data_IF_444765202222
#
_entry.id   IF_444765202222
#
_cell.length_a   1.000
_cell.length_b   1.000
_cell.length_c   1.000
_cell.angle_alpha   90.00
_cell.angle_beta   90.00
_cell.angle_gamma   90.00
#
_symmetry.space_group_name_H-M   'P 1'
#
loop_
_entity.id
_entity.type
_entity.pdbx_description
1 polymer ?
#
# COMPACT_ATOMS: atom_id res chain seq x y z
N UNK A 1 -14.37 -18.26 -6.74
CA UNK A 1 -15.75 -17.37 -6.04
C UNK A 1 -14.78 -16.29 -6.05
N UNK A 2 -13.93 -16.42 -4.59
CA UNK A 2 -13.43 -15.00 -3.57
C UNK A 2 -12.38 -14.53 -4.30
N UNK A 3 -11.47 -14.98 -5.07
CA UNK A 3 -10.56 -14.07 -6.17
C UNK A 3 -11.15 -13.54 -7.14
N UNK A 4 -12.17 -14.41 -7.47
CA UNK A 4 -12.77 -13.43 -8.90
C UNK A 4 -13.51 -12.30 -8.49
N UNK A 5 -14.17 -12.50 -7.22
CA UNK A 5 -15.08 -10.74 -6.75
C UNK A 5 -14.12 -9.69 -6.14
N UNK A 6 -12.63 -10.51 -5.41
CA UNK A 6 -11.72 -9.65 -4.96
C UNK A 6 -11.10 -8.69 -6.81
N UNK A 7 -10.93 -9.91 -7.76
CA UNK A 7 -10.89 -9.23 -8.64
C UNK A 7 -11.59 -7.83 -9.29
N UNK A 8 -12.98 -8.34 -9.46
CA UNK A 8 -14.04 -7.46 -10.22
C UNK A 8 -14.02 -5.87 -9.03
N UNK A 9 -13.82 -6.29 -7.63
CA UNK A 9 -13.94 -5.52 -7.19
C UNK A 9 -12.75 -4.59 -6.77
N UNK A 10 -11.65 -4.49 -7.15
CA UNK A 10 -10.52 -3.75 -7.18
C UNK A 10 -10.61 -3.06 -8.68
N UNK A 11 -11.16 -3.87 -9.89
CA UNK A 11 -11.06 -3.42 -11.01
C UNK A 11 -12.47 -2.28 -11.12
N UNK A 12 -13.82 -2.50 -10.52
CA UNK A 12 -14.27 -1.69 -10.03
C UNK A 12 -14.06 -0.43 -9.24
N UNK A 13 -13.02 -0.72 -8.17
CA UNK A 13 -13.01 0.62 -7.14
C UNK A 13 -12.03 1.30 -8.06
N UNK A 14 -11.00 1.30 -9.21
CA UNK A 14 -10.20 1.94 -9.91
C UNK A 14 -10.97 2.66 -11.19
N UNK A 15 -12.60 1.93 -11.70
CA UNK A 15 -13.12 2.46 -12.22
C UNK A 15 -13.45 3.48 -11.90
N UNK A 16 -14.06 3.05 -10.53
CA UNK A 16 -15.07 4.25 -9.76
C UNK A 16 -14.08 5.57 -9.35
N UNK A 17 -13.08 5.74 -9.44
CA UNK A 17 -11.88 6.58 -8.72
C UNK A 17 -11.51 7.35 -10.12
N UNK A 18 -11.25 6.66 -11.47
CA UNK A 18 -11.43 7.16 -12.74
C UNK A 18 -12.96 7.99 -13.45
N UNK A 19 -13.91 7.62 -13.08
CA UNK A 19 -15.09 7.87 -13.53
C UNK A 19 -15.77 9.37 -12.78
N UNK A 20 -15.31 9.10 -11.17
CA UNK A 20 -16.02 10.18 -10.47
C UNK A 20 -15.08 11.05 -10.61
N UNK A 21 -13.57 11.54 -11.02
CA UNK A 21 -12.60 12.32 -11.35
C UNK A 21 -12.03 12.60 -9.88
N UNK A 22 -12.03 11.54 -9.08
CA UNK A 22 -11.36 11.43 -7.65
C UNK A 22 -9.89 10.85 -7.71
N UNK A 23 -9.54 10.60 -9.51
CA UNK A 23 -8.31 9.99 -9.62
C UNK A 23 -6.68 11.29 -8.75
N UNK A 24 -7.10 12.37 -9.61
CA UNK A 24 -6.49 13.49 -9.28
C UNK A 24 -6.10 14.22 -7.94
N UNK A 25 -6.74 12.88 -6.38
CA UNK A 25 -6.78 13.56 -5.36
C UNK A 25 -5.45 12.44 -4.86
N UNK A 26 -5.24 11.22 -5.62
CA UNK A 26 -4.34 10.51 -5.16
C UNK A 26 -3.02 10.54 -6.04
N UNK A 27 -3.32 10.75 -7.01
CA UNK A 27 -2.15 10.44 -8.32
C UNK A 27 -1.74 11.17 -8.71
N UNK A 28 -0.21 12.01 -9.02
CA UNK A 28 -0.02 12.88 -10.38
C UNK A 28 -0.49 12.76 -11.28
N UNK A 29 -1.67 13.67 -12.01
CA UNK A 29 -2.45 13.21 -13.14
C UNK A 29 -1.24 12.56 -14.30
N UNK A 30 0.36 12.95 -14.58
CA UNK A 30 0.80 12.66 -15.36
C UNK A 30 0.87 11.62 -15.58
N UNK A 31 0.52 10.87 -14.62
CA UNK A 31 0.99 9.53 -14.35
C UNK A 31 -0.53 8.53 -14.31
N UNK A 32 -1.62 9.42 -14.58
CA UNK A 32 -2.84 8.07 -14.66
C UNK A 32 -2.78 7.28 -15.83
N UNK A 33 -2.37 7.08 -16.82
CA UNK A 33 -1.91 6.02 -17.67
C UNK A 33 -1.60 4.85 -16.67
N UNK A 34 -0.76 4.73 -15.92
CA UNK A 34 -0.79 3.69 -15.15
C UNK A 34 -1.59 3.09 -13.93
N UNK A 35 -2.71 3.91 -14.00
CA UNK A 35 -3.85 3.37 -13.02
C UNK A 35 -4.89 2.82 -14.38
N UNK A 36 -4.95 3.71 -15.30
CA UNK A 36 -5.73 2.64 -16.80
C UNK A 36 -5.04 1.44 -17.08
N UNK A 37 -4.08 1.57 -17.46
CA UNK A 37 -3.08 -0.03 -17.57
C UNK A 37 -3.37 -1.00 -16.61
N UNK A 38 -3.08 -0.76 -15.24
CA UNK A 38 -3.81 -1.69 -14.26
C UNK A 38 -5.37 -2.23 -14.22
N UNK A 39 -6.27 -1.16 -14.33
CA UNK A 39 -7.55 -1.56 -14.94
C UNK A 39 -7.57 -2.13 -16.15
N UNK A 40 -7.43 -2.55 -17.09
CA UNK A 40 -6.79 -3.04 -18.33
C UNK A 40 -6.31 -4.49 -17.91
N UNK A 41 -4.97 -4.54 -17.22
CA UNK A 41 -4.46 -5.91 -16.84
C UNK A 41 -5.50 -6.38 -15.46
N UNK A 42 -5.92 -5.81 -14.78
CA UNK A 42 -7.12 -6.54 -14.16
C UNK A 42 -8.18 -7.33 -14.50
N UNK A 43 -8.46 -6.77 -15.84
CA UNK A 43 -9.93 -6.86 -16.39
C UNK A 43 -9.43 -7.79 -17.07
N UNK A 44 -8.39 -8.48 -17.65
CA UNK A 44 -8.11 -9.22 -18.40
C UNK A 44 -7.48 -10.41 -17.23
N UNK A 45 -7.13 -10.27 -16.69
CA UNK A 45 -6.63 -11.31 -15.43
C UNK A 45 -7.94 -12.02 -14.66
N UNK A 46 -9.17 -11.04 -14.65
CA UNK A 46 -10.67 -11.31 -14.40
C UNK A 46 -11.27 -12.18 -15.31
N UNK A 47 -11.02 -12.02 -16.74
CA UNK A 47 -11.32 -12.87 -17.63
C UNK A 47 -10.97 -14.29 -17.74
N UNK A 48 -9.63 -14.41 -17.69
CA UNK A 48 -8.83 -15.42 -17.50
C UNK A 48 -9.15 -16.49 -16.29
N UNK A 49 -9.44 -15.83 -15.03
CA UNK A 49 -9.94 -16.48 -14.20
C UNK A 49 -11.40 -17.08 -14.19
N UNK A 50 -12.33 -16.14 -14.88
CA UNK A 50 -13.63 -16.31 -15.13
C UNK A 50 -13.64 -17.16 -16.09
N UNK A 51 -13.06 -17.52 -17.00
CA UNK A 51 -13.06 -18.74 -17.97
C UNK A 51 -12.58 -20.00 -17.19
N UNK A 52 -11.48 -19.79 -16.59
CA UNK A 52 -11.14 -21.36 -15.64
C UNK A 52 -11.81 -21.79 -14.68
N UNK A 53 -12.62 -20.45 -13.80
CA UNK A 53 -14.27 -21.33 -13.13
C UNK A 53 -15.17 -21.93 -14.08
N UNK A 54 -15.32 -21.50 -14.99
CA UNK A 54 -16.66 -21.81 -15.91
C UNK A 54 -15.94 -23.39 -16.36
N UNK A 55 -14.54 -23.48 -16.94
CA UNK A 55 -14.19 -24.93 -17.35
C UNK A 55 -14.36 -26.06 -16.27
N UNK A 56 -13.80 -25.08 -14.89
CA UNK A 56 -14.15 -26.62 -13.95
C UNK A 56 -15.64 -26.52 -13.58
N UNK A 57 -16.46 -26.00 -13.33
CA UNK A 57 -17.55 -25.82 -13.34
C UNK A 57 -18.27 -27.22 -14.29
N UNK A 58 -17.94 -26.74 -15.33
CA UNK A 58 -18.10 -27.54 -16.70
C UNK A 58 -17.55 -29.46 -16.27
N UNK A 59 -16.58 -29.47 -16.33
CA UNK A 59 -16.05 -30.51 -16.08
C UNK A 59 -16.37 -31.66 -14.75
N UNK A 60 -16.93 -30.28 -13.39
CA UNK A 60 -17.49 -31.09 -12.38
C UNK A 60 -19.49 -31.57 -12.33
N UNK A 61 -19.40 -30.82 -13.62
CA UNK A 61 -21.17 -31.55 -14.11
C UNK A 61 -21.02 -32.94 -14.55
N UNK A 62 -19.87 -32.65 -15.65
CA UNK A 62 -19.76 -33.89 -16.28
C UNK A 62 -18.92 -35.04 -15.72
N UNK A 63 -18.08 -34.91 -14.55
CA UNK A 63 -18.30 -35.97 -13.48
C UNK A 63 -19.41 -36.40 -12.69
N UNK A 64 -20.11 -35.21 -11.97
CA UNK A 64 -21.14 -35.71 -11.50
C UNK A 64 -22.27 -36.78 -12.50
N UNK A 65 -22.63 -36.64 -13.67
CA UNK A 65 -23.55 -37.14 -14.88
C UNK A 65 -22.84 -38.36 -14.65
N UNK A 66 -21.72 -38.57 -14.76
CA UNK A 66 -20.91 -39.77 -15.02
C UNK A 66 -21.26 -41.07 -13.78
N UNK A 67 -20.82 -40.25 -12.65
CA UNK A 67 -20.96 -40.78 -11.56
C UNK A 67 -22.89 -40.80 -11.58
N UNK A 68 -23.13 -40.67 -11.78
CA UNK A 68 -24.73 -41.01 -11.76
C UNK A 68 -25.57 -41.66 -12.43
N UNK A 69 -24.68 -41.67 -13.93
CA UNK A 69 -25.15 -42.87 -14.71
C UNK A 69 -24.68 -44.28 -14.33
N UNK A 70 -23.30 -44.26 -13.77
CA UNK A 70 -22.52 -45.29 -12.97
C UNK A 70 -23.47 -45.83 -12.21
N UNK A 71 -23.96 -45.18 -11.46
CA UNK A 71 -24.67 -45.56 -10.06
C UNK A 71 -25.49 -45.99 -10.08
N UNK A 72 -26.88 -45.47 -11.68
CA UNK A 72 -28.08 -45.92 -12.09
C UNK A 72 -27.62 -47.61 -12.78
N UNK A 73 -26.43 -47.41 -13.13
CA UNK A 73 -26.21 -48.56 -13.88
C UNK A 73 -25.92 -49.75 -13.09
N UNK A 74 -25.13 -49.76 -11.66
CA UNK A 74 -24.62 -50.25 -10.52
C UNK A 74 -26.39 -51.01 -9.63
N UNK A 75 -27.38 -49.88 -9.55
CA UNK A 75 -28.93 -50.52 -8.93
C UNK A 75 -29.42 -51.30 -9.76
N UNK A 76 -29.62 -50.64 -11.13
CA UNK A 76 -30.29 -51.78 -11.81
C UNK A 76 -29.77 -52.88 -12.12
N UNK A 77 -28.30 -53.07 -11.85
CA UNK A 77 -27.76 -54.72 -12.27
C UNK A 77 -27.78 -55.12 -10.53
N UNK A 78 -28.10 -54.26 -9.64
CA UNK A 78 -28.72 -54.97 -8.42
C UNK A 78 -29.75 -55.27 -8.20
N UNK A 79 -30.84 -54.96 -9.00
CA UNK A 79 -32.35 -55.33 -8.90
C UNK A 79 -32.40 -56.41 -9.67
N UNK A 80 -31.97 -56.09 -10.60
CA UNK A 80 -31.73 -57.44 -11.73
C UNK A 80 -31.56 -58.65 -11.02
N UNK A 81 -30.26 -58.63 -10.39
CA UNK A 81 -29.39 -59.96 -9.75
C UNK A 81 -30.63 -60.32 -8.41
N UNK A 82 -31.57 -59.55 -7.55
CA UNK A 82 -32.37 -59.62 -6.46
C UNK A 82 -33.61 -60.32 -7.16
N UNK A 83 -33.88 -60.02 -8.32
CA UNK A 83 -35.42 -60.37 -9.23
C UNK A 83 -35.06 -61.95 -9.62
N UNK A 84 -33.77 -62.09 -9.94
CA UNK A 84 -33.38 -63.25 -10.33
C UNK A 84 -33.12 -64.19 -9.54
N UNK A 85 -32.59 -63.85 -7.95
CA UNK A 85 -32.76 -65.14 -6.85
C UNK A 85 -33.99 -64.97 -6.43
N UNK A 86 -35.07 -64.03 -6.33
CA UNK A 86 -36.48 -64.45 -5.90
C UNK A 86 -37.01 -65.36 -6.38
N UNK A 87 -36.86 -65.34 -8.38
CA UNK A 87 -37.49 -65.94 -9.08
C UNK A 87 -36.76 -67.75 -9.09
N UNK A 88 -35.58 -67.60 -8.63
CA UNK A 88 -35.11 -69.01 -8.03
C UNK A 88 -35.68 -69.88 -6.72
N UNK A 89 -35.70 -68.57 -5.53
CA UNK A 89 -36.46 -69.00 -4.16
C UNK A 89 -38.01 -69.54 -4.25
N UNK A 90 -38.88 -68.68 -5.83
CA UNK A 90 -40.51 -69.13 -6.11
C UNK A 90 -40.67 -70.41 -6.69
N UNK A 91 -39.96 -71.47 -6.68
CA UNK A 91 -39.76 -72.76 -7.27
C UNK A 91 -39.88 -74.04 -6.48
N UNK A 92 -40.36 -73.83 -5.30
CA UNK A 92 -40.63 -75.49 -4.68
C UNK A 92 -42.29 -75.41 -3.83
N UNK A 93 -43.23 -75.65 -4.45
CA UNK A 93 -43.93 -76.79 -3.80
C UNK A 93 -45.41 -76.83 -4.37
N UNK A 94 -45.50 -78.17 -4.51
CA UNK A 94 -46.81 -78.96 -5.03
C UNK A 94 -46.77 -80.28 -5.29
N UNK A 95 -46.71 -81.48 -4.11
CA UNK A 95 -47.60 -82.36 -4.23
C UNK A 95 -47.32 -83.76 -3.50
N UNK A 96 -47.74 -83.88 -1.77
CA UNK A 96 -48.39 -84.71 -1.58
C UNK A 96 -47.10 -86.17 -1.33
N UNK A 97 -47.44 -86.19 -0.28
CA UNK A 97 -47.87 -87.35 0.88
C UNK A 97 -46.71 -89.02 1.24
N UNK A 98 -46.71 -88.52 2.51
CA UNK A 98 -46.67 -89.72 3.58
C UNK A 98 -46.29 -89.32 4.97
N UNK A 99 -47.44 -90.27 5.67
CA UNK A 99 -47.72 -90.55 7.05
C UNK A 99 -46.06 -90.77 7.60
N UNK A 100 -46.03 -90.63 8.73
CA UNK A 100 -45.40 -91.60 9.84
C UNK A 100 -45.00 -90.75 10.88
N UNK A 101 -46.34 -91.45 12.38
CA UNK A 101 -45.84 -90.89 13.32
C UNK A 101 -45.05 -91.39 14.21
N UNK A 102 -44.26 -90.27 15.20
CA UNK A 102 -43.70 -90.70 16.32
C UNK A 102 -43.79 -89.52 17.45
N UNK A 103 -43.99 -89.68 18.93
CA UNK A 103 -44.00 -88.97 19.61
C UNK A 103 -42.79 -88.55 20.44
N UNK A 104 -43.14 -86.93 21.02
CA UNK A 104 -42.91 -86.60 22.08
C UNK A 104 -41.84 -86.51 23.42
N UNK A 105 -41.40 -85.40 24.17
CA UNK A 105 -40.60 -85.52 24.93
C UNK A 105 -39.25 -84.09 24.40
N UNK A 106 -39.45 -83.16 25.46
CA UNK A 106 -39.77 -82.54 26.67
C UNK A 106 -39.42 -81.00 26.43
N UNK A 107 -39.70 -80.66 28.02
CA UNK A 107 -39.59 -78.97 28.19
C UNK A 107 -38.58 -78.67 28.15
N UNK A 108 -38.37 -77.35 28.51
CA UNK A 108 -37.72 -76.30 29.10
C UNK A 108 -37.59 -74.82 28.76
N UNK A 109 -37.78 -73.79 29.45
CA UNK A 109 -37.19 -72.58 29.85
C UNK A 109 -37.22 -71.48 28.79
N UNK A 110 -37.64 -70.65 29.18
CA UNK A 110 -37.56 -69.19 29.16
C UNK A 110 -36.51 -68.48 29.51
N UNK A 111 -36.38 -67.72 29.01
CA UNK A 111 -35.31 -66.34 28.99
C UNK A 111 -34.94 -65.28 28.02
N UNK A 112 -35.49 -64.36 27.96
CA UNK A 112 -35.27 -63.09 28.83
C UNK A 112 -33.87 -62.32 27.48
N UNK A 113 -34.19 -61.19 27.31
CA UNK A 113 -34.13 -60.24 27.67
C UNK A 113 -34.72 -59.05 26.40
N UNK A 114 -35.75 -58.27 26.91
CA UNK A 114 -35.92 -56.49 26.72
C UNK A 114 -35.10 -55.88 27.40
N UNK A 115 -34.43 -54.79 27.19
CA UNK A 115 -34.46 -53.69 27.82
C UNK A 115 -34.14 -52.67 27.23
N UNK A 116 -34.76 -51.70 27.84
CA UNK A 116 -35.13 -50.32 27.18
C UNK A 116 -34.30 -49.20 28.20
N UNK A 117 -34.21 -47.95 28.08
CA UNK A 117 -33.13 -46.69 28.68
C UNK A 117 -32.41 -46.37 28.21
N UNK A 118 -32.43 -44.89 27.50
CA UNK A 118 -32.88 -44.08 28.16
C UNK A 118 -31.73 -43.56 29.66
N UNK A 119 -31.20 -42.31 29.99
CA UNK A 119 -30.77 -41.74 31.03
C UNK A 119 -30.09 -39.83 31.12
N UNK A 120 -30.33 -39.32 31.35
CA UNK A 120 -29.98 -37.78 31.18
C UNK A 120 -28.99 -38.26 32.60
N UNK A 121 -28.38 -36.63 32.60
CA UNK A 121 -27.58 -36.13 33.96
C UNK A 121 -25.95 -36.52 34.06
N UNK A 122 -25.08 -35.75 34.83
CA UNK A 122 -25.08 -34.37 35.21
C UNK A 122 -23.13 -34.05 35.50
N UNK A 123 -22.97 -32.58 35.74
CA UNK A 123 -22.19 -32.15 36.43
C UNK A 123 -21.04 -32.57 37.04
N UNK A 124 -19.73 -31.57 36.52
CA UNK A 124 -18.78 -31.33 37.58
C UNK A 124 -18.10 -30.42 37.24
N UNK A 125 -17.86 -28.77 37.41
CA UNK A 125 -17.82 -28.41 38.75
C UNK A 125 -16.12 -28.22 38.81
N UNK A 126 -15.45 -27.95 38.71
CA UNK A 126 -13.97 -27.27 39.56
C UNK A 126 -14.00 -25.77 39.54
N UNK A 127 -13.31 -25.47 40.65
CA UNK A 127 -13.53 -23.71 40.57
C UNK A 127 -11.93 -23.11 40.97
N UNK A 128 -11.51 -22.01 41.43
CA UNK A 128 -11.26 -21.03 41.87
C UNK A 128 -9.50 -21.04 42.29
N UNK A 129 -8.92 -20.03 42.02
CA UNK A 129 -7.76 -19.38 42.97
C UNK A 129 -6.63 -19.02 41.83
N UNK A 130 -6.53 -17.44 42.12
CA UNK A 130 -6.43 -16.89 42.83
C UNK A 130 -5.45 -15.56 42.34
N UNK A 131 -5.79 -14.27 42.89
CA UNK A 131 -5.21 -13.05 43.02
C UNK A 131 -3.10 -13.49 43.19
N UNK A 132 -2.38 -12.48 42.78
CA UNK A 132 -1.84 -11.55 43.37
C UNK A 132 -1.19 -10.23 42.56
N UNK A 133 -0.60 -8.75 43.14
CA UNK A 133 -0.16 -8.06 42.64
C UNK A 133 1.14 -8.12 42.57
N UNK A 134 2.37 -7.76 42.11
CA UNK A 134 3.04 -6.81 42.00
C UNK A 134 4.31 -6.12 41.39
N UNK A 135 4.43 -4.88 41.85
CA UNK A 135 5.09 -3.84 40.86
C UNK A 135 6.69 -4.21 41.62
N UNK A 136 7.35 -3.03 40.89
CA UNK A 136 8.81 -2.45 40.95
C UNK A 136 9.85 -3.38 40.24
N UNK A 137 10.48 -3.06 39.17
CA UNK A 137 11.56 -2.04 39.95
C UNK A 137 12.63 -1.13 38.70
N UNK A 138 12.86 -0.24 39.46
CA UNK A 138 13.47 1.08 38.79
C UNK A 138 15.08 0.31 38.69
N UNK A 139 16.06 0.88 37.59
CA UNK A 139 17.32 0.81 38.06
C UNK A 139 17.70 1.98 36.85
N UNK A 140 17.65 3.28 37.53
CA UNK A 140 18.74 4.23 37.26
C UNK A 140 20.26 4.19 37.90
N UNK A 141 20.79 4.35 36.97
CA UNK A 141 22.34 4.88 37.95
C UNK A 141 23.32 5.65 36.88
N UNK A 142 23.16 6.80 37.14
CA UNK A 142 24.35 7.95 36.73
C UNK A 142 25.64 7.29 36.58
N UNK A 143 26.61 7.87 36.39
CA UNK A 143 27.88 8.63 36.52
C UNK A 143 28.30 9.33 35.26
N UNK A 144 28.69 10.53 35.05
CA UNK A 144 29.73 11.10 35.17
C UNK A 144 30.75 11.98 35.02
N UNK A 145 30.73 13.25 34.04
CA UNK A 145 31.56 14.21 33.85
C UNK A 145 33.22 13.61 34.27
N UNK A 146 34.07 13.89 33.58
CA UNK A 146 35.08 14.86 33.85
C UNK A 146 35.50 15.40 32.39
N UNK A 147 36.13 16.40 32.29
CA UNK A 147 36.62 17.69 31.11
C UNK A 147 38.03 17.66 31.28
N UNK A 148 38.67 17.74 30.26
CA UNK A 148 39.80 18.98 30.17
C UNK A 148 40.72 18.16 29.58
N UNK A 149 41.66 18.57 28.66
CA UNK A 149 42.61 19.40 28.46
C UNK A 149 43.16 19.49 26.51
N UNK A 150 43.68 20.64 26.33
CA UNK A 150 44.37 21.30 25.28
C UNK A 150 45.48 20.72 25.09
N UNK A 151 46.25 19.99 23.85
CA UNK A 151 47.56 20.63 24.18
C UNK A 151 47.72 20.43 22.05
N UNK A 152 48.63 21.31 21.68
CA UNK A 152 49.16 21.11 20.11
C UNK A 152 50.11 20.44 20.33
N UNK A 153 50.75 19.62 18.65
CA UNK A 153 52.00 19.51 18.26
C UNK A 153 51.75 19.75 16.10
N UNK A 154 52.54 20.50 16.36
CA UNK A 154 53.02 20.27 14.26
C UNK A 154 53.53 18.98 13.99
N UNK A 155 53.49 18.50 12.98
CA UNK A 155 54.52 18.31 11.74
C UNK A 155 54.39 18.00 10.60
N UNK A 156 54.94 18.82 9.33
CA UNK A 156 55.38 18.46 8.34
C UNK A 156 55.33 17.04 7.71
N UNK A 157 55.29 16.86 6.57
CA UNK A 157 56.54 16.58 5.05
C UNK A 157 55.63 15.60 4.21
N UNK A 158 55.69 16.46 2.96
CA UNK A 158 56.09 16.03 1.73
C UNK A 158 55.79 14.57 0.82
N UNK A 159 55.23 15.22 -0.32
CA UNK A 159 55.08 14.20 -1.41
C UNK A 159 56.40 12.79 -1.75
N UNK A 160 55.98 11.88 -2.39
CA UNK A 160 56.32 10.95 -3.07
C UNK A 160 55.47 10.34 -3.82
N UNK A 161 54.95 10.47 -5.44
CA UNK A 161 54.59 9.75 -6.31
C UNK A 161 55.65 8.54 -6.90
N UNK A 162 54.82 7.86 -7.63
CA UNK A 162 55.38 6.57 -8.32
C UNK A 162 54.53 6.07 -9.23
N UNK A 163 54.94 5.57 -10.98
CA UNK A 163 54.14 5.31 -11.82
C UNK A 163 54.88 4.22 -12.25
N UNK A 164 54.61 3.50 -12.60
CA UNK A 164 55.43 2.42 -13.66
C UNK A 164 54.25 1.10 -13.95
N UNK A 165 53.56 1.42 -15.66
CA UNK A 165 53.88 0.63 -16.66
C UNK A 165 53.74 -0.86 -17.07
N UNK A 166 53.11 -0.74 -18.38
CA UNK A 166 52.78 -2.36 -18.10
C UNK A 166 53.40 -2.77 -19.38
N UNK A 167 53.59 -4.33 -19.36
CA UNK A 167 54.60 -5.30 -20.11
C UNK A 167 53.96 -6.45 -20.27
N UNK A 168 53.60 -6.42 -21.45
CA UNK A 168 52.93 -7.90 -22.26
C UNK A 168 53.90 -9.16 -21.91
N UNK A 169 53.09 -10.27 -21.40
CA UNK A 169 53.60 -11.56 -21.41
C UNK A 169 52.57 -12.96 -22.38
N UNK A 170 52.71 -13.33 -23.94
CA UNK A 170 52.26 -14.72 -24.28
C UNK A 170 52.58 -15.65 -23.55
N UNK A 171 52.23 -16.23 -23.08
CA UNK A 171 52.59 -17.76 -23.41
C UNK A 171 51.25 -18.85 -23.67
N UNK A 172 51.61 -19.23 -24.70
CA UNK A 172 51.08 -21.01 -25.29
C UNK A 172 50.50 -22.13 -24.67
N UNK A 173 49.37 -22.35 -25.08
CA UNK A 173 48.33 -23.17 -25.02
C UNK A 173 48.94 -24.50 -25.02
N UNK A 174 48.85 -25.37 -24.09
CA UNK A 174 48.53 -27.27 -24.23
C UNK A 174 47.20 -27.29 -23.47
N UNK A 175 46.28 -28.44 -23.91
CA UNK A 175 45.05 -28.60 -23.04
C UNK A 175 45.50 -30.11 -22.42
N UNK A 176 44.39 -30.11 -21.23
CA UNK A 176 44.53 -31.19 -20.89
C UNK A 176 42.59 -31.35 -20.63
N UNK A 177 42.38 -32.36 -21.26
CA UNK A 177 40.70 -32.71 -20.76
C UNK A 177 40.66 -33.63 -19.49
N UNK A 178 39.63 -32.79 -18.88
CA UNK A 178 39.30 -33.18 -17.82
C UNK A 178 38.15 -33.42 -17.82
N UNK A 179 37.43 -34.90 -17.95
CA UNK A 179 36.43 -35.37 -17.13
C UNK A 179 36.45 -35.73 -15.58
N UNK A 180 35.26 -34.75 -15.95
CA UNK A 180 34.82 -34.93 -14.46
C UNK A 180 33.50 -34.95 -14.53
N UNK A 181 33.22 -36.31 -14.40
CA UNK A 181 31.92 -36.58 -13.74
C UNK A 181 31.43 -36.42 -12.58
N UNK A 182 30.95 -35.17 -12.72
CA UNK A 182 29.54 -34.77 -11.36
C UNK A 182 28.85 -35.51 -11.53
N UNK A 183 28.86 -36.27 -10.46
CA UNK A 183 27.98 -36.98 -9.54
C UNK A 183 26.67 -36.00 -9.35
N UNK A 184 25.60 -35.59 -10.69
CA UNK A 184 24.77 -34.67 -9.44
C UNK A 184 23.78 -35.28 -8.60
N UNK A 185 24.05 -35.49 -7.34
CA UNK A 185 23.26 -35.68 -6.28
C UNK A 185 22.37 -34.20 -6.30
N UNK A 186 21.20 -34.71 -7.40
CA UNK A 186 20.36 -33.62 -7.07
C UNK A 186 19.39 -34.01 -5.82
N UNK A 187 19.79 -33.05 -4.58
CA UNK A 187 19.57 -32.54 -3.64
C UNK A 187 17.58 -32.17 -4.56
N UNK A 188 16.89 -32.68 -3.97
CA UNK A 188 15.45 -33.16 -4.44
C UNK A 188 15.21 -32.15 -3.02
N UNK A 189 14.88 -30.67 -2.99
CA UNK A 189 14.40 -29.82 -2.28
C UNK A 189 12.99 -30.80 -2.56
N UNK A 190 12.39 -31.53 -1.95
CA UNK A 190 11.19 -31.91 -1.05
C UNK A 190 10.23 -30.71 -0.67
N UNK A 191 9.77 -30.26 -1.63
CA UNK A 191 8.38 -28.93 -1.37
C UNK A 191 7.64 -29.89 -0.12
N UNK A 192 7.72 -30.46 1.02
CA UNK A 192 6.78 -30.84 1.86
C UNK A 192 5.87 -29.63 2.04
N UNK A 193 4.53 -30.30 1.15
CA UNK A 193 3.36 -29.55 1.45
C UNK A 193 2.93 -29.49 2.78
N UNK A 194 3.07 -28.72 3.75
CA UNK A 194 2.44 -28.10 4.39
C UNK A 194 1.15 -28.04 4.39
N UNK A 195 0.24 -28.35 4.62
CA UNK A 195 -1.46 -28.04 4.39
C UNK A 195 -1.46 -26.78 5.10
N UNK A 196 -1.76 -25.40 4.15
CA UNK A 196 -2.21 -24.41 4.48
C UNK A 196 -2.99 -24.39 5.91
N UNK A 197 -2.36 -23.76 6.72
CA UNK A 197 -4.17 -23.35 7.89
C UNK A 197 -4.85 -23.15 7.70
N UNK A 198 -6.36 -23.56 7.88
CA UNK A 198 -7.19 -22.82 7.45
C UNK A 198 -7.21 -21.10 7.80
N UNK A 199 -7.19 -20.60 8.51
CA UNK A 199 -6.93 -19.50 8.65
C UNK A 199 -5.62 -18.28 8.18
N UNK A 200 -4.58 -18.93 8.09
CA UNK A 200 -3.94 -18.17 6.71
C UNK A 200 -4.08 -17.63 5.63
N UNK A 201 -5.42 -19.04 4.85
CA UNK A 201 -6.62 -18.38 3.85
C UNK A 201 -7.37 -17.03 4.18
N UNK A 202 -7.76 -17.09 5.58
CA UNK A 202 -8.81 -15.97 5.50
C UNK A 202 -8.19 -14.69 6.15
N UNK A 203 -7.08 -14.89 6.57
CA UNK A 203 -5.76 -13.50 6.98
C UNK A 203 -5.77 -13.44 5.43
N UNK A 204 -4.82 -14.09 4.52
CA UNK A 204 -4.58 -13.64 3.66
C UNK A 204 -5.79 -12.72 2.85
N UNK A 205 -7.23 -13.18 2.66
CA UNK A 205 -7.80 -12.58 2.03
C UNK A 205 -8.71 -11.28 3.05
N UNK A 206 -8.50 -11.64 4.12
CA UNK A 206 -9.11 -10.05 4.93
C UNK A 206 -8.28 -8.87 4.70
N UNK A 207 -6.40 -8.74 4.18
CA UNK A 207 -5.42 -8.01 4.07
C UNK A 207 -5.77 -7.24 2.48
N UNK A 208 -6.86 -8.38 1.68
CA UNK A 208 -7.16 -8.14 0.25
C UNK A 208 -8.77 -7.36 0.45
N UNK A 209 -9.68 -7.87 1.17
CA UNK A 209 -10.49 -6.94 1.29
C UNK A 209 -10.46 -5.42 1.88
N UNK A 210 -9.85 -5.69 2.83
CA UNK A 210 -9.50 -4.26 3.54
C UNK A 210 -9.26 -2.73 2.97
N UNK A 211 -8.41 -3.01 2.04
CA UNK A 211 -8.28 -1.48 1.23
C UNK A 211 -9.46 -1.83 0.07
N UNK A 212 -10.11 -2.49 -0.46
CA UNK A 212 -11.58 -2.52 -0.74
C UNK A 212 -12.10 -1.84 -0.28
N UNK A 213 -12.78 -2.26 1.09
CA UNK A 213 -13.87 -1.74 2.06
C UNK A 213 -13.40 -0.30 2.27
N UNK A 214 -12.11 0.02 2.70
CA UNK A 214 -11.99 1.35 2.59
C UNK A 214 -12.04 2.01 1.86
N UNK A 215 -11.93 2.02 0.60
CA UNK A 215 -11.69 2.84 -0.70
C UNK A 215 -13.13 3.19 -1.34
N UNK A 216 -14.18 2.59 -0.81
CA UNK A 216 -15.72 2.08 -1.19
C UNK A 216 -16.14 3.06 0.13
N UNK A 217 -16.28 2.54 1.00
CA UNK A 217 -16.89 3.46 2.31
C UNK A 217 -15.90 4.75 3.18
N UNK A 218 -14.88 4.96 2.77
CA UNK A 218 -13.95 5.87 3.31
C UNK A 218 -14.35 7.43 2.25
N UNK A 219 -15.08 7.98 3.00
CA UNK A 219 -15.03 9.68 2.50
C UNK A 219 -14.15 9.87 1.86
N UNK A 220 -13.97 10.74 0.38
CA UNK A 220 -12.72 11.07 -0.05
C UNK A 220 -12.57 12.42 0.53
N UNK A 221 -11.52 12.54 1.50
CA UNK A 221 -11.05 13.70 2.09
C UNK A 221 -10.95 14.93 1.06
N UNK A 222 -11.28 16.24 1.43
CA UNK A 222 -10.92 17.29 0.60
C UNK A 222 -9.74 17.75 0.78
N UNK A 223 -8.36 18.17 0.14
CA UNK A 223 -7.49 18.86 0.80
C UNK A 223 -7.72 20.41 0.70
N UNK A 224 -8.62 20.54 2.20
CA UNK A 224 -8.29 22.27 2.12
C UNK A 224 -7.83 22.62 3.27
N UNK A 225 -8.27 23.93 4.18
CA UNK A 225 -7.21 24.58 4.81
C UNK A 225 -7.64 23.72 6.41
N UNK A 226 -8.49 22.71 6.28
CA UNK A 226 -8.78 21.93 7.39
C UNK A 226 -7.30 21.00 7.48
N UNK A 227 -6.80 19.97 6.78
CA UNK A 227 -5.92 19.30 6.07
C UNK A 227 -5.18 20.30 6.29
N UNK A 228 -4.23 21.46 6.47
CA UNK A 228 -3.25 22.14 6.80
C UNK A 228 -2.92 22.19 7.88
N UNK A 229 -4.69 22.33 8.66
CA UNK A 229 -4.95 22.61 10.48
C UNK A 229 -4.27 21.01 11.10
N UNK A 230 -4.67 19.69 10.13
CA UNK A 230 -4.60 18.87 10.82
C UNK A 230 -2.73 18.07 10.81
N UNK A 231 -2.15 18.50 9.81
CA UNK A 231 -0.92 17.56 9.54
C UNK A 231 0.13 18.99 9.86
N UNK A 232 0.04 20.31 9.82
CA UNK A 232 0.30 21.26 10.64
C UNK A 232 1.81 21.19 9.01
N UNK A 233 2.29 22.34 9.35
CA UNK A 233 3.62 23.11 8.37
C UNK A 233 4.90 23.37 9.23
N UNK A 234 5.60 22.61 9.07
CA UNK A 234 6.66 22.79 9.72
C UNK A 234 7.99 22.75 8.32
N UNK A 235 9.00 23.49 8.94
CA UNK A 235 10.80 22.76 7.97
C UNK A 235 11.23 21.80 9.15
N UNK A 236 11.87 20.88 8.96
CA UNK A 236 12.99 20.02 9.79
C UNK A 236 13.74 20.90 10.22
N UNK A 237 13.97 20.75 11.20
CA UNK A 237 15.79 21.31 11.81
C UNK A 237 16.72 21.12 11.03
N UNK A 238 17.66 21.49 10.39
CA UNK A 238 18.75 21.07 9.47
C UNK A 238 20.05 20.06 10.15
N UNK A 239 19.34 19.13 10.94
CA UNK A 239 20.05 18.15 11.22
C UNK A 239 18.91 16.66 11.01
N UNK A 240 17.93 16.63 10.40
CA UNK A 240 16.83 15.61 10.08
C UNK A 240 17.20 15.79 8.07
N UNK A 241 18.53 14.42 8.35
CA UNK A 241 18.69 14.42 6.75
C UNK A 241 17.35 14.04 5.82
N UNK A 242 17.97 14.01 4.54
CA UNK A 242 16.94 13.70 3.53
C UNK A 242 17.10 12.18 3.51
N UNK A 243 17.45 11.47 4.36
CA UNK A 243 17.38 9.87 4.45
C UNK A 243 16.04 9.40 5.32
N UNK A 244 14.96 10.42 5.55
CA UNK A 244 13.61 10.43 6.44
C UNK A 244 12.58 10.55 5.50
N UNK A 245 11.65 9.59 4.64
CA UNK A 245 11.34 10.02 3.64
C UNK A 245 9.86 10.25 4.12
N UNK A 246 9.49 10.62 5.44
CA UNK A 246 8.44 10.73 5.96
C UNK A 246 8.32 11.80 6.70
N UNK A 247 9.03 13.32 6.39
CA UNK A 247 9.30 14.48 6.37
C UNK A 247 9.02 15.28 5.31
N UNK A 248 8.13 15.51 4.79
CA UNK A 248 7.70 16.38 3.81
C UNK A 248 7.42 17.96 4.30
N UNK A 249 8.53 18.93 3.95
CA UNK A 249 7.78 19.95 3.92
C UNK A 249 6.81 20.78 3.26
N UNK A 250 6.07 21.08 3.99
CA UNK A 250 4.50 21.87 3.46
C UNK A 250 4.75 23.16 2.98
N UNK A 251 5.72 23.71 2.26
CA UNK A 251 5.84 25.29 2.01
C UNK A 251 6.52 25.29 0.97
N UNK A 252 7.58 24.48 0.91
CA UNK A 252 8.55 24.28 -0.52
C UNK A 252 8.38 23.01 -0.92
N UNK A 253 8.55 22.92 -2.30
CA UNK A 253 8.40 21.46 -2.89
C UNK A 253 9.75 21.23 -2.88
N UNK A 254 10.14 19.79 -2.54
CA UNK A 254 11.52 19.31 -2.69
C UNK A 254 11.78 18.08 -3.53
N UNK A 255 12.56 18.00 -4.40
CA UNK A 255 12.31 17.30 -5.32
C UNK A 255 14.12 16.23 -5.37
N UNK A 256 14.90 16.81 -4.52
CA UNK A 256 15.92 16.35 -4.10
C UNK A 256 16.01 14.64 -4.15
N UNK A 257 15.16 14.23 -3.04
CA UNK A 257 14.73 12.64 -2.97
C UNK A 257 14.61 11.69 -3.79
N UNK A 258 14.23 12.88 -5.24
CA UNK A 258 14.10 11.54 -6.17
C UNK A 258 15.27 11.86 -7.26
N UNK A 259 16.49 12.65 -7.08
CA UNK A 259 17.27 12.64 -8.29
C UNK A 259 18.80 12.41 -7.41
N UNK A 260 18.89 11.83 -6.10
CA UNK A 260 19.76 11.96 -5.36
C UNK A 260 21.11 13.15 -5.74
N UNK A 261 22.08 13.58 -4.56
CA UNK A 261 22.70 14.65 -4.64
C UNK A 261 22.92 15.21 -6.52
N UNK A 262 24.13 14.86 -7.17
CA UNK A 262 24.06 15.31 -8.39
C UNK A 262 23.22 15.50 -9.58
N UNK A 263 21.92 14.83 -9.36
CA UNK A 263 20.89 14.72 -10.49
C UNK A 263 20.29 15.86 -9.92
N UNK A 264 20.25 16.06 -8.72
CA UNK A 264 19.42 17.12 -8.10
C UNK A 264 19.61 18.50 -8.14
N UNK A 265 21.14 18.98 -8.04
CA UNK A 265 21.45 20.11 -8.50
C UNK A 265 21.64 20.03 -10.06
N UNK A 266 21.41 19.39 -11.12
CA UNK A 266 21.56 19.89 -12.29
C UNK A 266 19.82 20.10 -12.62
N UNK A 267 19.17 19.73 -12.22
CA UNK A 267 17.78 20.13 -12.42
C UNK A 267 17.40 21.29 -12.10
N UNK A 268 17.77 21.49 -10.50
CA UNK A 268 17.70 22.80 -9.53
C UNK A 268 18.43 23.64 -10.23
N UNK A 269 19.47 23.64 -11.24
CA UNK A 269 20.36 24.99 -12.00
C UNK A 269 18.90 25.29 -13.52
N UNK A 270 18.64 23.95 -13.83
CA UNK A 270 17.58 23.90 -15.27
C UNK A 270 16.65 24.70 -15.06
N UNK A 271 16.30 24.13 -13.66
CA UNK A 271 14.38 25.06 -13.17
C UNK A 271 15.42 26.67 -12.69
N UNK A 272 16.32 27.17 -12.34
CA UNK A 272 16.49 28.68 -12.24
C UNK A 272 17.34 29.15 -13.40
N UNK A 273 17.19 28.11 -14.25
CA UNK A 273 17.62 29.09 -15.72
C UNK A 273 15.75 29.03 -16.40
N UNK A 274 15.24 28.48 -16.01
CA UNK A 274 13.78 28.52 -16.67
C UNK A 274 13.06 30.04 -16.17
N UNK A 275 13.48 30.13 -15.22
CA UNK A 275 12.33 31.08 -14.56
C UNK A 275 13.35 32.80 -14.53
N UNK A 276 14.48 32.40 -14.70
CA UNK A 276 15.26 34.04 -14.81
C UNK A 276 15.35 34.50 -15.68
N UNK A 277 15.02 33.91 -16.78
CA UNK A 277 14.41 34.76 -17.91
C UNK A 277 13.63 35.58 -18.30
N UNK A 278 12.62 35.63 -17.64
CA UNK A 278 11.49 36.19 -17.64
C UNK A 278 12.06 37.62 -16.90
N UNK A 279 11.07 38.75 -16.81
CA UNK A 279 11.33 39.98 -16.57
C UNK A 279 10.40 39.83 -15.20
N UNK A 280 8.86 39.50 -15.49
CA UNK A 280 7.88 39.13 -14.46
C UNK A 280 7.57 37.67 -14.46
N UNK A 281 7.28 37.47 -13.31
CA UNK A 281 7.32 35.54 -13.38
C UNK A 281 5.91 35.36 -12.79
N UNK A 282 5.10 34.73 -13.86
CA UNK A 282 3.82 34.03 -13.62
C UNK A 282 3.75 32.42 -13.07
N UNK A 283 3.69 32.14 -11.93
CA UNK A 283 3.23 31.01 -11.70
C UNK A 283 1.52 30.56 -11.62
N UNK A 284 1.67 29.70 -13.11
CA UNK A 284 0.65 28.86 -13.00
C UNK A 284 0.65 27.51 -12.82
N UNK A 285 -0.74 26.59 -12.91
CA UNK A 285 -0.82 25.33 -12.61
C UNK A 285 0.10 24.40 -13.09
N UNK A 286 0.94 24.25 -14.17
CA UNK A 286 2.13 23.93 -15.21
C UNK A 286 3.35 24.11 -14.67
N UNK A 287 3.86 25.03 -14.48
CA UNK A 287 4.79 25.62 -13.50
C UNK A 287 4.84 26.10 -12.17
N UNK A 288 3.83 25.96 -11.65
CA UNK A 288 3.91 26.28 -10.15
C UNK A 288 4.97 25.77 -8.80
N UNK A 289 4.55 24.32 -8.84
CA UNK A 289 5.67 23.25 -8.10
C UNK A 289 7.27 23.29 -8.66
N UNK A 290 7.85 24.11 -9.76
CA UNK A 290 9.26 24.42 -9.93
C UNK A 290 9.45 25.28 -10.10
N UNK A 291 8.67 26.48 -10.60
CA UNK A 291 8.96 28.01 -10.03
C UNK A 291 8.86 27.91 -8.52
N UNK A 292 8.43 27.48 -7.28
CA UNK A 292 8.35 27.50 -6.27
C UNK A 292 9.45 27.17 -5.65
N UNK A 293 9.90 25.68 -5.80
CA UNK A 293 11.36 25.33 -5.62
C UNK A 293 12.32 26.36 -6.22
N UNK A 294 12.23 26.75 -7.59
CA UNK A 294 13.26 27.93 -7.56
C UNK A 294 13.57 29.45 -6.55
N UNK A 295 12.22 29.62 -6.51
CA UNK A 295 12.26 30.66 -5.52
C UNK A 295 12.72 30.40 -4.15
N UNK A 296 12.53 29.44 -3.80
CA UNK A 296 12.97 28.73 -2.22
C UNK A 296 14.26 28.36 -2.29
N UNK A 297 15.03 28.12 -3.42
CA UNK A 297 15.96 27.45 -3.38
C UNK A 297 17.53 28.73 -3.98
N UNK A 298 17.27 29.71 -4.82
CA UNK A 298 17.58 30.37 -5.18
C UNK A 298 17.20 32.29 -4.69
N UNK A 299 16.70 32.16 -3.77
CA UNK A 299 16.05 33.99 -3.51
C UNK A 299 16.49 34.86 -4.16
N UNK A 300 17.78 35.39 -3.86
CA UNK A 300 19.00 36.22 -4.23
C UNK A 300 18.42 36.70 -5.89
N UNK A 301 18.31 35.48 -6.87
CA UNK A 301 17.54 35.41 -8.08
C UNK A 301 16.48 36.39 -8.16
N UNK A 302 15.18 36.26 -7.17
CA UNK A 302 14.02 36.74 -7.75
C UNK A 302 13.37 37.64 -6.55
N UNK A 303 14.81 38.20 -5.76
CA UNK A 303 14.08 39.39 -5.30
C UNK A 303 14.02 40.59 -6.43
N UNK A 304 12.66 41.36 -5.58
CA UNK A 304 12.39 42.54 -6.09
C UNK A 304 11.50 42.64 -7.24
N UNK A 305 11.37 41.37 -8.24
CA UNK A 305 11.11 40.86 -9.13
C UNK A 305 9.45 40.83 -8.98
N UNK A 306 8.63 40.98 -9.97
CA UNK A 306 7.18 40.93 -9.85
C UNK A 306 6.67 39.56 -10.58
N UNK A 307 5.99 38.43 -9.15
CA UNK A 307 5.62 37.18 -9.42
C UNK A 307 4.56 37.35 -8.72
N UNK A 308 3.64 36.78 -10.06
CA UNK A 308 1.53 36.48 -10.03
C UNK A 308 1.69 34.82 -9.62
N UNK A 309 0.71 34.77 -8.43
CA UNK A 309 -0.05 33.26 -8.54
C UNK A 309 -1.51 33.36 -8.36
N UNK A 310 -2.21 31.92 -8.51
CA UNK A 310 -3.22 31.73 -8.22
C UNK A 310 -2.70 30.68 -6.73
N UNK A 311 -3.79 31.11 -5.44
CA UNK A 311 -3.79 30.02 -4.41
C UNK A 311 -4.62 30.09 -3.27
N UNK A 312 -5.28 29.31 -2.49
CA UNK A 312 -6.11 29.72 -1.38
C UNK A 312 -5.30 30.25 0.03
N UNK A 313 -6.14 31.06 0.14
CA UNK A 313 -5.86 31.77 1.58
C UNK A 313 -5.82 30.65 2.79
N UNK A 314 -4.80 30.98 4.02
CA UNK A 314 -4.81 29.98 4.87
C UNK A 314 -4.21 31.20 6.01
N UNK A 315 -5.01 31.62 7.35
CA UNK A 315 -4.61 32.52 8.37
C UNK A 315 -3.82 31.52 8.95
N UNK A 316 -2.34 31.08 9.12
CA UNK A 316 -1.46 30.46 10.05
C UNK A 316 -2.17 30.94 11.51
N UNK A 317 -1.76 29.82 12.39
CA UNK A 317 -2.50 30.38 14.14
C UNK A 317 -0.89 31.13 14.36
N UNK A 318 0.58 30.84 13.85
CA UNK A 318 1.39 31.88 14.01
C UNK A 318 1.82 33.07 13.44
N UNK A 319 1.04 33.56 12.50
CA UNK A 319 1.03 34.84 11.75
C UNK A 319 0.59 35.74 11.77
N UNK A 320 1.03 36.71 12.85
CA UNK A 320 0.10 38.38 12.65
C UNK A 320 0.11 38.92 11.79
N UNK A 321 -0.69 39.87 12.32
CA UNK A 321 -1.12 41.37 11.29
C UNK A 321 -1.58 40.73 9.88
N UNK A 322 -1.12 41.57 9.16
CA UNK A 322 -1.60 41.41 7.62
C UNK A 322 -1.17 40.29 6.67
N UNK A 323 -0.27 39.25 7.19
CA UNK A 323 0.04 38.33 6.91
C UNK A 323 -0.16 37.62 6.50
N UNK A 324 -0.57 36.56 5.12
CA UNK A 324 -1.27 34.83 4.89
C UNK A 324 -0.60 34.43 4.08
N UNK A 325 -0.82 33.21 4.66
CA UNK A 325 -0.26 31.89 3.41
C UNK A 325 -0.99 31.62 2.24
N UNK A 326 -0.83 31.65 1.01
CA UNK A 326 -1.32 31.43 -0.05
C UNK A 326 -0.83 30.55 -0.61
N UNK A 327 -1.50 29.26 -0.81
CA UNK A 327 -1.16 28.05 -0.98
C UNK A 327 -2.16 27.21 -2.06
N UNK A 328 -1.21 26.05 -2.84
CA UNK A 328 -1.46 25.45 -3.83
C UNK A 328 -1.25 23.91 -3.54
N UNK A 329 -2.64 22.63 -3.44
CA UNK A 329 -2.54 21.16 -2.80
C UNK A 329 -1.52 20.89 -4.63
N UNK A 330 -0.67 20.25 -3.35
CA UNK A 330 0.44 19.73 -4.87
C UNK A 330 0.88 18.51 -4.89
N UNK A 331 0.93 18.00 -5.60
CA UNK A 331 1.49 16.29 -5.90
C UNK A 331 3.13 15.93 -6.44
N UNK A 332 4.24 16.05 -5.83
CA UNK A 332 5.13 15.55 -6.77
C UNK A 332 5.22 14.10 -7.66
N UNK A 333 4.98 13.09 -6.90
CA UNK A 333 4.77 11.88 -7.38
C UNK A 333 3.51 11.34 -7.26
N UNK A 334 3.06 10.83 -5.48
CA UNK A 334 1.69 10.47 -5.38
C UNK A 334 1.49 10.89 -4.00
N UNK A 335 0.41 10.52 -3.25
CA UNK A 335 -0.26 11.44 -2.32
C UNK A 335 0.49 11.12 -1.10
N UNK A 336 1.57 10.43 -1.08
CA UNK A 336 2.43 10.31 -0.27
C UNK A 336 3.10 11.41 0.14
N UNK A 337 3.41 11.96 -1.43
CA UNK A 337 4.11 12.97 -1.17
C UNK A 337 3.52 14.37 -1.56
N UNK A 338 1.94 14.39 -1.56
CA UNK A 338 0.98 15.39 -1.53
C UNK A 338 1.27 15.95 -0.28
N UNK A 339 0.82 17.43 -0.57
CA UNK A 339 1.07 18.59 0.54
C UNK A 339 0.34 20.03 0.15
N UNK A 340 0.78 20.97 0.80
CA UNK A 340 0.04 22.25 0.21
C UNK A 340 1.82 22.65 -0.08
N UNK A 341 1.48 23.66 -0.52
CA UNK A 341 3.30 24.42 -1.31
C UNK A 341 2.44 26.10 -1.87
N UNK A 342 3.63 26.95 -1.53
CA UNK A 342 3.52 28.37 -1.63
C UNK A 342 4.18 29.03 -0.74
N UNK A 343 3.37 30.47 -0.38
CA UNK A 343 4.28 31.59 0.73
C UNK A 343 3.74 32.60 1.21
N UNK A 344 4.19 32.99 2.30
CA UNK A 344 3.96 34.35 3.15
C UNK A 344 3.71 35.45 1.81
N UNK A 345 2.30 35.90 2.32
CA UNK A 345 1.54 36.63 1.21
C UNK A 345 1.26 37.64 2.14
N UNK A 346 1.81 39.17 1.80
CA UNK A 346 1.42 40.43 3.30
C UNK A 346 0.81 41.38 2.20
N UNK A 347 -0.59 41.58 2.75
CA UNK A 347 -1.26 42.40 1.90
C UNK A 347 -1.18 43.44 2.86
N UNK A 348 -1.98 44.41 2.00
CA UNK A 348 -1.70 45.89 2.69
C UNK A 348 -3.01 45.98 4.26
N UNK A 349 -2.61 46.80 4.89
CA UNK A 349 -3.53 46.96 6.25
C UNK A 349 -4.74 47.19 5.80
N UNK A 350 -5.66 46.67 7.02
CA UNK A 350 -6.93 46.67 7.22
C UNK A 350 -7.75 45.28 6.19
N UNK A 351 -6.99 44.52 5.21
CA UNK A 351 -7.86 43.34 4.68
C UNK A 351 -7.57 42.00 5.80
N UNK A 352 -9.10 42.02 5.54
CA UNK A 352 -9.31 40.29 6.16
C UNK A 352 -9.63 39.13 5.47
N UNK A 353 -9.29 38.37 5.15
CA UNK A 353 -9.39 37.03 4.72
C UNK A 353 -10.42 36.04 5.04
N UNK A 354 -10.97 34.64 4.48
CA UNK A 354 -11.16 34.09 5.19
C UNK A 354 -10.36 32.57 4.67
N UNK A 355 -9.99 31.66 5.17
CA UNK A 355 -9.42 30.69 4.91
C UNK A 355 -10.44 29.66 3.91
N UNK A 356 -9.46 29.06 2.54
CA UNK A 356 -10.01 28.37 1.45
C UNK A 356 -10.86 29.54 0.61
N UNK A 357 -10.56 31.07 0.83
CA UNK A 357 -10.67 32.05 -0.36
C UNK A 357 -9.17 31.85 -1.38
N UNK A 358 -10.17 31.87 -2.53
CA UNK A 358 -9.42 31.63 -3.95
C UNK A 358 -8.68 33.01 -3.99
N UNK A 359 -7.31 33.26 -4.53
CA UNK A 359 -6.95 34.98 -4.74
C UNK A 359 -6.03 34.43 -5.93
N UNK A 360 -6.07 35.42 -7.07
CA UNK A 360 -4.87 35.87 -7.75
C UNK A 360 -4.08 36.74 -6.61
N UNK A 361 -2.85 36.37 -7.07
CA UNK A 361 -1.84 37.90 -6.22
C UNK A 361 -0.78 38.08 -7.06
N UNK A 362 -0.84 39.53 -7.40
CA UNK A 362 0.68 40.00 -7.90
C UNK A 362 1.15 40.56 -7.47
N UNK A 363 2.96 40.41 -6.79
CA UNK A 363 3.15 41.70 -6.20
C UNK A 363 5.00 41.04 -6.13
N UNK A 364 5.85 42.22 -5.54
CA UNK A 364 7.57 42.06 -5.75
C UNK A 364 7.58 41.10 -4.21
N UNK A 365 8.70 40.29 -4.71
CA UNK A 365 9.64 39.38 -3.93
C UNK A 365 9.96 39.92 -2.95
N UNK A 366 10.20 39.72 -1.80
CA UNK A 366 11.13 39.88 -0.46
C UNK A 366 10.89 38.73 0.21
N UNK A 367 12.52 38.87 1.14
CA UNK A 367 12.54 37.54 1.68
C UNK A 367 12.81 38.15 3.10
N UNK A 368 12.35 37.08 4.62
CA UNK A 368 11.95 37.82 5.71
C UNK A 368 12.55 36.73 6.59
N UNK A 369 13.37 36.66 7.80
CA UNK A 369 13.81 35.64 8.78
C UNK A 369 12.69 35.59 9.95
N UNK A 370 11.81 33.95 9.35
CA UNK A 370 10.49 33.75 10.21
C UNK A 370 10.74 32.71 11.39
N UNK A 371 10.67 33.41 12.41
CA UNK A 371 11.21 33.34 13.58
C UNK A 371 10.78 31.61 14.07
N UNK A 372 9.45 31.19 13.75
CA UNK A 372 8.53 29.85 14.20
C UNK A 372 9.13 28.93 13.56
N UNK A 373 10.05 29.31 12.46
CA UNK A 373 10.81 27.97 11.72
C UNK A 373 11.98 28.38 11.60
N UNK A 374 12.71 28.82 11.99
CA UNK A 374 14.36 29.41 12.61
C UNK A 374 14.86 29.63 10.83
N UNK A 375 14.08 29.91 9.38
CA UNK A 375 14.36 30.24 8.70
C UNK A 375 14.08 31.30 7.47
N UNK A 376 14.52 31.99 6.82
CA UNK A 376 14.42 32.87 5.79
C UNK A 376 13.40 32.25 4.41
N UNK A 377 11.90 32.89 5.01
CA UNK A 377 11.19 32.91 3.47
C UNK A 377 11.16 33.63 3.22
N UNK A 378 10.70 33.40 1.65
CA UNK A 378 10.05 34.18 0.53
C UNK A 378 8.87 34.80 0.70
N UNK A 379 8.80 35.82 1.13
CA UNK A 379 7.37 36.93 0.63
C UNK A 379 7.05 37.43 0.16
N UNK A 380 5.48 37.76 -0.61
CA UNK A 380 5.44 38.64 -1.30
C UNK A 380 4.88 39.45 -0.60
N UNK A 381 5.25 40.70 -1.21
CA UNK A 381 4.16 41.95 -1.11
C UNK A 381 3.51 42.87 -2.18
N UNK A 382 2.39 42.29 -1.64
CA UNK A 382 1.26 42.37 -2.54
C UNK A 382 0.92 43.50 -3.15
N UNK A 383 1.31 43.92 -4.31
CA UNK A 383 1.02 45.29 -5.55
C UNK A 383 -0.72 45.40 -5.77
N UNK A 384 -1.12 43.49 -5.85
CA UNK A 384 -2.63 43.55 -6.54
C UNK A 384 -3.50 42.30 -6.44
N UNK A 385 -4.36 41.71 -5.86
CA UNK A 385 -5.07 40.97 -5.79
C UNK A 385 -6.40 40.81 -6.39
N UNK A 386 -6.74 39.52 -7.10
CA UNK A 386 -8.22 39.76 -7.26
C UNK A 386 -9.02 38.37 -6.56
N UNK A 387 -10.37 38.20 -6.07
CA UNK A 387 -10.60 37.31 -5.66
C UNK A 387 -11.31 36.08 -7.33
N UNK A 388 -10.62 34.73 -7.15
CA UNK A 388 -11.28 34.05 -8.02
C UNK A 388 -12.01 33.07 -8.12
N UNK A 389 -12.59 32.19 -8.33
CA UNK A 389 -13.74 30.85 -8.09
C UNK A 389 -12.31 29.75 -8.13
N UNK A 390 -12.95 29.20 -6.89
CA UNK A 390 -12.21 27.58 -6.78
C UNK A 390 -11.58 27.10 -8.46
N UNK A 391 -10.29 26.92 -8.62
CA UNK A 391 -10.22 26.04 -10.03
C UNK A 391 -10.95 25.05 -9.72
N UNK A 392 -11.60 24.06 -11.04
CA UNK A 392 -11.93 23.34 -11.22
C UNK A 392 -10.70 22.19 -11.36
N UNK A 393 -9.89 22.02 -11.41
CA UNK A 393 -8.81 21.52 -10.77
C UNK A 393 -7.53 22.20 -9.72
N UNK A 394 -8.17 21.58 -8.49
CA UNK A 394 -7.45 22.79 -7.29
C UNK A 394 -5.99 22.29 -7.08
N UNK A 395 -5.16 21.23 -7.64
CA UNK A 395 -4.30 20.91 -7.75
C UNK A 395 -3.34 21.25 -8.77
N UNK A 396 -1.95 21.28 -8.52
CA UNK A 396 -0.49 21.37 -9.20
C UNK A 396 0.30 20.17 -9.85
N UNK A 397 0.94 20.15 -9.95
CA UNK A 397 1.20 18.53 -10.40
C UNK A 397 3.18 18.88 -11.00
N UNK A 398 3.89 17.71 -10.23
CA UNK A 398 5.40 17.91 -10.81
C UNK A 398 5.30 17.07 -12.02
N UNK A 399 5.76 18.63 -13.15
CA UNK A 399 5.54 17.84 -14.62
C UNK A 399 7.50 16.91 -14.51
#
# INVERSE_FOLDING_TARGET
MIRLYLLAGFACLFLMMNMNGNLNKYINMKYAYLSRSAIALLVVLFAFEFIRLYAKEKDAGKRKAKLEAERQSAEAEGSALLAALQASEGGEDASEGHRHDAQAIGDHAAHGHHHHGQHEHGYAEASHGGYVHEDYHDHARHSREHGHHDHHDHHDHREHGHNHVHGEHDHDGHGHNHDHGHDHHHDHHGHSHEQPIRWKRYLGYGILIFPLLTGFFLPVQTLDSSFVKAKGFSFPDFNVSADNPGFHQFLKPDTSVFYGKQGYAKVSKKELNEFTGAKDLELSDANFLKGLEALYNYPDAFIGREIGFDGFIYKGQQVEGNAYFVFRFGFIHCVADSGVFGMLVRFPEGQAFQNDQWVHVTGKLSSEFYQPFKQTLPVLEVKAWNDIDKPKDPYVYRA
#
